data_IF_680880566713
#
_entry.id   IF_680880566713
#
_cell.length_a   1.000
_cell.length_b   1.000
_cell.length_c   1.000
_cell.angle_alpha   90.00
_cell.angle_beta   90.00
_cell.angle_gamma   90.00
#
_symmetry.space_group_name_H-M   'P 1'
#
loop_
_entity.id
_entity.type
_entity.pdbx_description
1 polymer ?
#
# COMPACT_ATOMS: atom_id res chain seq x y z
N UNK A 1 -80.47 -17.14 -15.20
CA UNK A 1 -80.54 -15.14 -15.72
C UNK A 1 -79.44 -14.63 -14.66
N UNK A 2 -78.18 -14.00 -15.18
CA UNK A 2 -77.04 -13.66 -14.66
C UNK A 2 -77.15 -12.46 -14.55
N UNK A 3 -76.52 -12.05 -13.30
CA UNK A 3 -75.66 -10.84 -12.85
C UNK A 3 -74.57 -11.49 -11.82
N UNK A 4 -73.30 -10.60 -12.10
CA UNK A 4 -72.19 -10.33 -10.94
C UNK A 4 -71.74 -9.86 -10.50
N UNK A 5 -71.51 -9.71 -9.09
CA UNK A 5 -70.25 -8.97 -8.27
C UNK A 5 -70.67 -9.58 -6.79
N UNK A 6 -69.30 -9.93 -6.19
CA UNK A 6 -68.05 -9.53 -6.38
C UNK A 6 -66.76 -10.28 -5.76
N UNK A 7 -66.05 -10.40 -6.80
CA UNK A 7 -64.53 -11.19 -6.07
C UNK A 7 -64.09 -10.70 -4.77
N UNK A 8 -63.64 -12.25 -4.01
CA UNK A 8 -63.17 -11.60 -3.02
C UNK A 8 -61.54 -11.63 -3.24
N UNK A 9 -61.46 -10.32 -2.58
CA UNK A 9 -60.18 -9.36 -2.25
C UNK A 9 -59.22 -10.49 -1.87
N UNK A 10 -58.48 -11.32 -2.41
CA UNK A 10 -57.36 -12.12 -1.44
C UNK A 10 -56.56 -10.65 -2.74
N UNK A 11 -55.88 -10.06 -1.77
CA UNK A 11 -54.57 -9.10 -1.62
C UNK A 11 -54.51 -8.02 -1.33
N UNK A 12 -55.19 -8.15 0.32
CA UNK A 12 -54.72 -6.59 1.11
C UNK A 12 -54.73 -7.32 2.65
N UNK A 13 -52.90 -7.67 2.81
CA UNK A 13 -52.63 -8.16 3.95
C UNK A 13 -51.40 -8.80 3.88
N UNK A 14 -50.55 -8.27 3.38
CA UNK A 14 -49.60 -9.23 4.20
C UNK A 14 -49.27 -8.75 5.35
N UNK A 15 -49.57 -9.42 6.74
CA UNK A 15 -49.37 -9.62 7.87
C UNK A 15 -47.67 -9.56 8.04
N UNK A 16 -46.91 -8.38 8.05
CA UNK A 16 -45.87 -8.38 8.43
C UNK A 16 -45.72 -8.91 10.03
N UNK A 17 -44.71 -9.82 10.37
CA UNK A 17 -44.78 -10.31 11.55
C UNK A 17 -44.26 -9.45 12.37
N UNK A 18 -44.31 -9.20 14.03
CA UNK A 18 -44.10 -8.29 14.85
C UNK A 18 -42.10 -8.40 14.71
N UNK A 19 -41.60 -9.80 14.29
CA UNK A 19 -40.18 -9.41 14.22
C UNK A 19 -39.40 -8.96 12.87
N UNK A 20 -40.05 -8.38 12.07
CA UNK A 20 -39.99 -8.35 10.69
C UNK A 20 -39.80 -6.79 10.91
N UNK A 21 -40.42 -6.05 11.47
CA UNK A 21 -41.02 -4.96 11.71
C UNK A 21 -39.81 -3.93 12.76
N UNK A 22 -39.76 -4.88 13.59
CA UNK A 22 -38.50 -4.31 14.25
C UNK A 22 -37.44 -4.36 14.26
N UNK A 23 -36.75 -5.45 13.01
CA UNK A 23 -35.62 -5.42 12.33
C UNK A 23 -35.49 -4.63 11.54
N UNK A 24 -36.59 -4.01 10.75
CA UNK A 24 -36.80 -3.23 10.21
C UNK A 24 -36.56 -1.48 9.91
N UNK A 25 -37.29 -1.36 11.25
CA UNK A 25 -37.21 -0.25 12.07
C UNK A 25 -35.70 -0.40 13.09
N UNK A 26 -34.96 -1.25 13.22
CA UNK A 26 -33.48 -0.91 13.52
C UNK A 26 -32.80 -0.70 13.05
N UNK A 27 -33.07 -1.50 11.37
CA UNK A 27 -32.10 -1.63 10.38
C UNK A 27 -31.96 0.31 9.82
N UNK A 28 -33.26 0.89 9.98
CA UNK A 28 -33.04 2.41 9.20
C UNK A 28 -32.47 3.02 10.26
N UNK A 29 -32.40 2.76 11.56
CA UNK A 29 -32.04 3.18 12.60
C UNK A 29 -30.32 3.20 12.38
N UNK A 30 -29.52 2.12 11.91
CA UNK A 30 -28.27 1.45 12.68
C UNK A 30 -27.22 2.04 11.28
N UNK A 31 -28.11 1.81 10.52
CA UNK A 31 -27.48 1.89 8.87
C UNK A 31 -26.53 2.99 8.32
N UNK A 32 -26.77 4.22 8.58
CA UNK A 32 -26.46 5.55 8.79
C UNK A 32 -25.09 5.24 9.23
N UNK A 33 -24.98 5.27 10.37
CA UNK A 33 -23.53 4.95 11.53
C UNK A 33 -23.29 4.00 11.15
N UNK A 34 -23.72 2.33 10.68
CA UNK A 34 -22.91 1.52 10.07
C UNK A 34 -22.11 1.94 9.02
N UNK A 35 -22.34 2.91 7.99
CA UNK A 35 -21.80 2.78 6.65
C UNK A 35 -20.61 3.77 6.72
N UNK A 36 -20.93 4.93 7.58
CA UNK A 36 -20.33 5.96 7.56
C UNK A 36 -18.86 5.41 8.30
N UNK A 37 -19.38 4.64 9.40
CA UNK A 37 -17.91 3.85 10.19
C UNK A 37 -17.45 2.98 9.56
N UNK A 38 -17.94 2.10 8.06
CA UNK A 38 -17.43 1.59 7.18
C UNK A 38 -16.85 2.21 6.45
N UNK A 39 -17.12 3.03 5.73
CA UNK A 39 -16.53 4.21 5.00
C UNK A 39 -15.08 4.85 5.86
N UNK A 40 -15.09 5.13 6.96
CA UNK A 40 -13.79 5.37 8.25
C UNK A 40 -12.91 4.35 7.85
N UNK A 41 -13.57 2.93 8.63
CA UNK A 41 -12.39 1.94 8.04
C UNK A 41 -12.12 1.22 6.98
N UNK A 42 -12.72 1.17 5.82
CA UNK A 42 -12.17 1.19 4.75
C UNK A 42 -11.08 2.06 4.05
N UNK A 43 -11.74 3.72 4.58
CA UNK A 43 -10.43 4.42 4.23
C UNK A 43 -9.20 3.85 5.20
N UNK A 44 -8.92 3.83 6.47
CA UNK A 44 -8.15 3.38 7.20
C UNK A 44 -7.23 1.98 6.53
N UNK A 45 -8.11 1.40 6.92
CA UNK A 45 -7.52 -0.05 5.46
C UNK A 45 -6.31 0.88 4.28
N UNK A 46 -6.83 1.46 3.67
CA UNK A 46 -6.36 1.86 2.48
C UNK A 46 -5.04 2.55 2.90
N UNK A 47 -5.39 3.98 3.39
CA UNK A 47 -4.31 4.61 4.26
C UNK A 47 -3.53 3.53 4.90
N UNK A 48 -3.53 2.78 5.56
CA UNK A 48 -2.77 1.60 6.07
C UNK A 48 -1.67 1.13 5.04
N UNK A 49 -2.03 0.79 3.66
CA UNK A 49 -1.88 0.19 2.90
C UNK A 49 -0.59 1.55 1.92
N UNK A 50 -0.73 2.58 1.97
CA UNK A 50 0.30 3.46 1.49
C UNK A 50 0.94 3.54 2.69
N UNK A 51 1.26 3.75 3.55
CA UNK A 51 1.62 4.10 4.87
C UNK A 51 2.84 3.14 4.98
N UNK A 52 1.88 1.58 4.76
CA UNK A 52 2.68 0.71 5.07
C UNK A 52 3.77 0.61 3.70
N UNK A 53 3.66 0.77 2.33
CA UNK A 53 4.27 0.31 1.04
C UNK A 53 5.68 2.08 1.52
N UNK A 54 5.30 3.01 2.49
CA UNK A 54 5.95 4.21 2.37
C UNK A 54 7.05 3.87 3.45
N UNK A 55 6.94 3.15 4.82
CA UNK A 55 7.65 2.93 5.43
C UNK A 55 8.31 1.83 4.75
N UNK A 56 8.14 0.81 4.54
CA UNK A 56 8.76 -0.44 4.21
C UNK A 56 9.66 -0.42 2.35
N UNK A 57 8.96 0.46 1.69
CA UNK A 57 9.53 0.75 0.60
C UNK A 57 11.25 1.18 0.47
N UNK A 58 11.40 1.83 1.46
CA UNK A 58 13.12 2.17 1.28
C UNK A 58 13.60 1.09 1.93
N UNK A 59 13.48 -0.14 2.46
CA UNK A 59 14.37 -1.45 2.91
C UNK A 59 13.54 -2.45 2.44
N UNK A 60 12.57 -2.74 1.83
CA UNK A 60 12.50 -4.49 1.35
C UNK A 60 13.05 -4.94 0.02
N UNK A 61 13.78 -3.83 -0.12
CA UNK A 61 14.67 -4.30 -1.27
C UNK A 61 16.27 -5.01 -0.83
N UNK A 62 16.41 -4.90 0.45
CA UNK A 62 17.79 -5.51 0.93
C UNK A 62 17.73 -6.73 1.92
N UNK A 63 16.23 -7.07 2.42
CA UNK A 63 15.96 -8.28 2.67
C UNK A 63 14.67 -8.89 2.49
N UNK A 64 14.14 -9.17 0.95
CA UNK A 64 12.62 -9.55 0.74
C UNK A 64 12.22 -10.16 1.52
N UNK A 65 12.97 -11.33 1.60
CA UNK A 65 12.33 -12.33 2.17
C UNK A 65 11.75 -11.98 4.27
N UNK A 66 12.96 -11.32 4.90
CA UNK A 66 12.46 -10.78 6.04
C UNK A 66 11.77 -9.81 6.64
N UNK A 67 11.68 -9.02 4.90
CA UNK A 67 10.63 -7.85 5.31
C UNK A 67 9.10 -8.13 4.37
N UNK A 68 9.05 -8.86 4.06
CA UNK A 68 7.80 -9.42 3.43
C UNK A 68 7.33 -10.18 4.46
N UNK A 69 7.43 -11.23 5.28
CA UNK A 69 7.31 -11.84 6.28
C UNK A 69 6.99 -10.65 7.62
N UNK A 70 7.69 -9.83 7.41
CA UNK A 70 7.08 -8.98 8.70
C UNK A 70 6.42 -7.93 8.79
N UNK A 71 6.45 -7.62 6.84
CA UNK A 71 5.51 -6.17 6.75
C UNK A 71 4.03 -6.97 6.73
N UNK A 72 4.27 -8.26 6.16
CA UNK A 72 2.79 -9.34 6.03
C UNK A 72 1.86 -9.45 7.17
N UNK A 73 2.88 -9.91 8.44
CA UNK A 73 2.45 -10.23 9.32
C UNK A 73 2.05 -8.45 10.13
N UNK A 74 2.67 -7.54 9.84
CA UNK A 74 1.79 -5.90 10.39
C UNK A 74 1.13 -5.57 9.50
N UNK A 75 0.48 -6.08 8.58
CA UNK A 75 -0.25 -5.72 7.76
C UNK A 75 -1.66 -6.49 8.32
N UNK A 76 -1.21 -7.55 8.37
CA UNK A 76 -2.22 -8.44 8.95
C UNK A 76 -3.20 -8.10 10.54
N UNK A 77 -1.78 -7.70 11.40
CA UNK A 77 -2.06 -7.04 12.66
C UNK A 77 -3.14 -5.88 12.56
N UNK A 78 -2.36 -4.84 11.46
CA UNK A 78 -3.26 -3.43 11.52
C UNK A 78 -4.70 -3.95 10.87
N UNK A 79 -4.67 -4.42 9.85
CA UNK A 79 -6.23 -5.34 9.45
C UNK A 79 -7.19 -5.55 10.31
N UNK A 80 -6.84 -6.54 10.97
CA UNK A 80 -7.55 -6.87 12.28
C UNK A 80 -7.78 -5.52 13.49
N UNK A 81 -7.06 -5.28 13.68
CA UNK A 81 -7.17 -3.87 14.56
C UNK A 81 -8.08 -2.29 14.14
N UNK A 82 -7.85 -2.37 12.52
CA UNK A 82 -8.86 -1.85 11.66
C UNK A 82 -10.28 -1.89 11.44
N UNK A 83 -10.54 -3.11 11.25
CA UNK A 83 -11.45 -3.60 11.43
C UNK A 83 -12.35 -4.08 12.78
N UNK A 84 -11.86 -4.25 13.51
CA UNK A 84 -12.06 -4.19 15.17
C UNK A 84 -12.87 -2.59 15.26
N UNK A 85 -11.87 -1.94 14.82
CA UNK A 85 -12.26 -0.16 15.45
C UNK A 85 -13.36 0.06 14.28
N UNK A 86 -13.82 -0.18 13.34
CA UNK A 86 -14.56 -0.17 12.49
C UNK A 86 -15.85 -0.21 12.74
N UNK A 87 -16.12 -1.75 13.44
CA UNK A 87 -17.24 -2.23 14.08
C UNK A 87 -17.28 -1.78 15.45
N UNK A 88 -16.29 -0.98 16.07
CA UNK A 88 -16.75 -0.33 17.43
C UNK A 88 -16.91 0.71 17.57
N UNK A 89 -16.98 1.82 16.26
CA UNK A 89 -17.47 2.99 16.31
C UNK A 89 -18.88 3.09 16.13
N UNK A 90 -19.91 2.15 15.21
CA UNK A 90 -21.09 2.09 15.21
C UNK A 90 -21.60 2.02 16.52
N UNK A 91 -20.93 0.68 17.43
CA UNK A 91 -21.34 0.57 18.61
C UNK A 91 -21.28 1.49 19.51
N UNK A 92 -20.17 2.56 19.17
CA UNK A 92 -19.86 3.50 20.40
C UNK A 92 -20.82 4.97 20.09
N UNK A 93 -20.95 5.10 18.34
CA UNK A 93 -21.76 6.36 18.21
C UNK A 93 -23.68 6.08 18.60
N UNK A 94 -23.86 4.61 18.81
CA UNK A 94 -25.31 4.73 19.17
C UNK A 94 -25.65 5.11 20.89
N UNK A 95 -26.36 5.93 20.54
CA UNK A 95 -26.45 7.01 21.95
C UNK A 95 -27.36 6.33 22.98
N UNK A 96 -28.43 5.55 22.54
CA UNK A 96 -28.93 4.99 23.26
C UNK A 96 -28.07 3.72 24.05
N UNK A 97 -28.55 3.67 25.44
CA UNK A 97 -27.59 2.57 26.72
C UNK A 97 -28.72 1.53 26.37
N UNK A 98 -29.66 1.44 25.57
CA UNK A 98 -30.21 0.06 25.24
C UNK A 98 -30.50 -0.68 23.71
N UNK A 99 -29.44 -0.54 23.41
CA UNK A 99 -29.03 -1.16 22.09
C UNK A 99 -29.06 -2.26 22.32
N UNK A 100 -30.00 -3.56 22.04
CA UNK A 100 -29.55 -4.96 22.24
C UNK A 100 -28.17 -5.30 21.30
N UNK A 101 -27.02 -6.04 22.30
CA UNK A 101 -25.82 -6.80 21.94
C UNK A 101 -26.43 -7.30 20.33
N UNK A 102 -26.93 -7.84 19.71
CA UNK A 102 -27.27 -8.15 18.40
C UNK A 102 -27.62 -7.22 17.50
N UNK A 103 -27.87 -6.23 17.93
CA UNK A 103 -28.09 -4.81 17.01
C UNK A 103 -26.86 -4.23 16.59
N UNK A 104 -25.79 -4.20 18.28
CA UNK A 104 -24.59 -3.40 17.30
C UNK A 104 -23.66 -4.31 17.15
N UNK A 105 -24.06 -5.59 17.39
CA UNK A 105 -22.86 -6.95 16.36
C UNK A 105 -23.37 -6.70 14.93
N UNK A 106 -24.89 -6.90 14.57
CA UNK A 106 -25.60 -6.89 13.30
C UNK A 106 -24.79 -5.09 12.20
N UNK A 107 -24.84 -3.98 13.34
CA UNK A 107 -24.43 -2.83 12.95
C UNK A 107 -22.13 -2.71 12.87
N UNK A 108 -21.86 -3.36 13.42
CA UNK A 108 -20.27 -3.54 13.61
C UNK A 108 -20.39 -4.35 11.86
N UNK A 109 -21.21 -5.90 11.53
CA UNK A 109 -20.97 -7.11 10.73
C UNK A 109 -21.24 -5.59 9.17
N UNK A 110 -22.07 -4.82 9.58
CA UNK A 110 -22.60 -4.11 8.00
C UNK A 110 -21.66 -2.89 7.83
N UNK A 111 -20.57 -2.43 9.08
CA UNK A 111 -19.36 -1.49 8.92
C UNK A 111 -18.26 -2.49 8.36
N UNK A 112 -17.84 -3.54 8.60
CA UNK A 112 -17.06 -4.83 7.99
C UNK A 112 -17.12 -5.00 6.99
N UNK A 113 -18.28 -4.86 5.91
CA UNK A 113 -18.40 -5.58 4.68
C UNK A 113 -18.45 -3.85 3.94
N UNK A 114 -19.04 -3.01 4.39
CA UNK A 114 -18.86 -1.83 4.04
C UNK A 114 -17.21 -1.23 3.67
N UNK A 115 -16.44 -1.53 4.76
CA UNK A 115 -15.17 -1.62 4.55
C UNK A 115 -14.02 -2.19 3.76
N UNK A 116 -14.72 -3.38 3.46
CA UNK A 116 -14.31 -4.77 1.99
C UNK A 116 -14.82 -3.96 1.25
N UNK A 117 -15.83 -3.53 0.66
CA UNK A 117 -16.48 -2.87 -0.57
C UNK A 117 -15.37 -1.79 -1.10
N UNK A 118 -15.72 -1.03 0.04
CA UNK A 118 -14.46 0.28 0.10
C UNK A 118 -12.78 0.00 -0.23
N UNK A 119 -12.54 -1.46 0.24
CA UNK A 119 -11.10 -1.63 0.02
C UNK A 119 -10.81 -2.42 -1.55
N UNK A 120 -12.13 -3.06 -2.26
CA UNK A 120 -12.10 -3.68 -3.15
C UNK A 120 -12.46 -2.55 -4.11
N UNK A 121 -13.26 -2.01 -4.18
CA UNK A 121 -13.13 -0.82 -4.79
C UNK A 121 -12.06 -0.17 -5.11
N UNK A 122 -10.97 0.53 -4.11
CA UNK A 122 -9.88 1.32 -4.38
C UNK A 122 -8.85 0.32 -4.95
N UNK A 123 -8.90 -1.18 -4.92
CA UNK A 123 -8.05 -2.79 -5.61
C UNK A 123 -8.39 -2.48 -6.89
N UNK A 124 -9.80 -2.31 -7.16
CA UNK A 124 -9.61 -2.64 -9.51
C UNK A 124 -9.42 -0.88 -9.39
N UNK A 125 -9.93 0.34 -9.07
CA UNK A 125 -9.10 1.38 -9.60
C UNK A 125 -7.99 1.30 -9.62
N UNK A 126 -7.09 1.32 -8.44
CA UNK A 126 -5.61 1.07 -8.79
C UNK A 126 -5.35 0.16 -9.62
N UNK A 127 -5.85 -1.09 -9.71
CA UNK A 127 -5.29 -2.13 -11.00
C UNK A 127 -5.28 -1.12 -12.41
N UNK A 128 -6.92 -0.99 -12.59
CA UNK A 128 -7.16 -0.28 -13.37
C UNK A 128 -6.77 1.21 -14.25
N UNK A 129 -6.09 1.85 -13.31
CA UNK A 129 -5.44 3.62 -13.84
C UNK A 129 -3.39 3.18 -13.78
N UNK A 130 -3.17 2.10 -13.13
CA UNK A 130 -2.06 1.86 -12.54
C UNK A 130 -1.08 1.29 -13.59
N UNK A 131 -1.24 1.51 -15.01
CA UNK A 131 -0.43 0.75 -15.37
C UNK A 131 -0.17 2.02 -16.87
N UNK A 132 -0.42 3.74 -16.30
CA UNK A 132 0.23 4.91 -17.20
C UNK A 132 -0.72 4.79 -18.49
N UNK A 133 -1.38 3.90 -18.93
CA UNK A 133 -2.57 4.36 -20.03
C UNK A 133 -4.08 5.57 -19.64
N UNK A 134 -4.45 5.73 -20.34
CA UNK A 134 -6.10 6.68 -20.28
C UNK A 134 -6.94 5.46 -19.95
N UNK A 135 -6.92 4.90 -18.52
CA UNK A 135 -8.01 4.16 -18.81
C UNK A 135 -9.56 4.28 -18.56
N UNK A 136 -10.07 3.67 -18.60
CA UNK A 136 -11.66 4.47 -18.96
C UNK A 136 -12.66 3.37 -17.90
N UNK A 137 -13.79 3.75 -17.53
CA UNK A 137 -14.92 3.39 -16.68
C UNK A 137 -15.31 1.83 -16.98
N UNK A 138 -14.77 1.55 -18.76
CA UNK A 138 -15.41 0.05 -19.20
C UNK A 138 -14.38 -0.91 -18.92
N UNK A 139 -12.90 -0.32 -18.34
CA UNK A 139 -11.85 -1.06 -17.96
C UNK A 139 -12.13 -1.54 -16.93
N UNK A 140 -12.37 -0.41 -15.48
CA UNK A 140 -12.85 -1.03 -14.00
C UNK A 140 -14.17 -1.78 -13.96
N UNK A 141 -15.16 -1.98 -14.99
CA UNK A 141 -16.21 -2.28 -15.32
C UNK A 141 -15.91 -3.89 -15.89
N UNK A 142 -15.15 -3.87 -16.59
CA UNK A 142 -14.45 -5.51 -16.94
C UNK A 142 -13.44 -5.82 -16.26
N UNK A 143 -12.92 -5.79 -15.42
CA UNK A 143 -12.16 -6.04 -14.07
C UNK A 143 -12.88 -6.55 -13.08
N UNK A 144 -13.86 -5.90 -12.47
CA UNK A 144 -15.12 -6.26 -11.85
C UNK A 144 -15.77 -7.68 -12.27
N UNK A 145 -15.90 -7.79 -13.31
CA UNK A 145 -16.85 -8.84 -13.92
C UNK A 145 -15.92 -10.06 -13.91
N UNK A 146 -14.88 -9.49 -14.28
CA UNK A 146 -13.43 -10.98 -14.50
C UNK A 146 -13.59 -11.33 -12.91
N UNK A 147 -13.46 -10.12 -12.10
CA UNK A 147 -13.02 -10.76 -10.56
C UNK A 147 -14.54 -10.87 -10.22
N UNK A 148 -15.61 -10.78 -10.31
CA UNK A 148 -16.98 -11.27 -9.68
C UNK A 148 -17.10 -13.00 -10.36
N UNK A 149 -16.96 -13.27 -11.65
CA UNK A 149 -17.14 -14.04 -12.57
C UNK A 149 -16.40 -15.52 -12.05
N UNK A 150 -14.77 -14.97 -11.07
CA UNK A 150 -13.32 -16.02 -11.02
C UNK A 150 -13.59 -16.28 -9.71
N UNK A 151 -13.49 -15.27 -8.80
CA UNK A 151 -13.26 -15.16 -7.44
C UNK A 151 -14.70 -14.60 -6.57
N UNK A 152 -15.83 -14.55 -7.16
CA UNK A 152 -17.15 -14.31 -6.48
C UNK A 152 -16.95 -15.30 -5.25
N UNK A 153 -16.85 -16.59 -4.89
CA UNK A 153 -16.75 -17.28 -3.77
C UNK A 153 -15.62 -16.85 -2.51
N UNK A 154 -14.30 -17.08 -2.95
CA UNK A 154 -13.24 -16.66 -2.09
C UNK A 154 -13.60 -14.58 -1.67
N UNK A 155 -14.30 -13.95 -2.93
CA UNK A 155 -14.61 -12.76 -2.11
C UNK A 155 -15.19 -12.80 -0.65
N UNK A 156 -16.61 -13.40 -1.58
CA UNK A 156 -17.55 -13.45 -0.35
C UNK A 156 -16.97 -13.84 0.84
N UNK A 157 -16.33 -15.14 0.90
CA UNK A 157 -15.27 -15.44 2.23
C UNK A 157 -14.48 -14.25 2.95
N UNK A 158 -13.92 -13.33 1.95
CA UNK A 158 -13.44 -12.46 2.83
C UNK A 158 -14.09 -11.18 3.30
N UNK A 159 -15.14 -10.99 2.57
CA UNK A 159 -16.12 -10.27 3.00
C UNK A 159 -16.67 -10.38 4.57
N UNK A 160 -16.95 -11.62 4.24
CA UNK A 160 -17.55 -12.68 5.66
C UNK A 160 -16.48 -12.26 6.45
N UNK A 161 -15.40 -12.42 6.41
CA UNK A 161 -14.21 -12.42 7.40
C UNK A 161 -13.98 -11.14 8.22
N UNK A 162 -13.96 -10.36 7.19
CA UNK A 162 -13.98 -8.59 7.53
C UNK A 162 -15.05 -8.18 8.45
N UNK A 163 -16.40 -8.71 7.86
CA UNK A 163 -17.76 -8.65 8.78
C UNK A 163 -17.69 -9.12 9.99
N UNK A 164 -17.14 -10.31 10.11
CA UNK A 164 -17.09 -11.28 11.12
C UNK A 164 -15.91 -10.44 12.06
N UNK A 165 -14.95 -9.66 12.17
CA UNK A 165 -14.22 -8.87 13.37
C UNK A 165 -14.44 -7.76 13.35
N UNK A 166 -14.99 -7.14 12.25
CA UNK A 166 -16.26 -5.63 12.38
C UNK A 166 -17.10 -6.25 13.89
N UNK A 167 -17.80 -6.74 13.61
CA UNK A 167 -18.92 -7.86 14.19
C UNK A 167 -18.58 -8.22 16.04
N UNK A 168 -17.02 -8.34 15.59
CA UNK A 168 -16.35 -8.91 17.22
C UNK A 168 -16.03 -7.39 17.79
N UNK A 169 -15.53 -6.34 17.10
CA UNK A 169 -15.17 -5.06 17.36
C UNK A 169 -16.53 -4.92 18.42
N UNK A 170 -17.66 -4.85 17.80
CA UNK A 170 -19.02 -3.74 18.34
C UNK A 170 -19.43 -4.73 19.69
N UNK A 171 -19.24 -5.99 19.22
CA UNK A 171 -19.42 -6.71 20.42
C UNK A 171 -18.76 -6.45 21.72
N UNK A 172 -17.41 -6.27 21.39
CA UNK A 172 -16.26 -5.67 22.51
C UNK A 172 -16.98 -4.54 23.45
N UNK A 173 -17.01 -3.48 22.48
CA UNK A 173 -17.43 -2.13 22.92
C UNK A 173 -19.19 -2.77 23.47
N UNK A 174 -20.18 -3.12 23.21
CA UNK A 174 -21.35 -3.56 23.84
C UNK A 174 -21.16 -4.45 24.98
N UNK A 175 -20.47 -5.24 25.32
CA UNK A 175 -20.13 -6.18 26.45
C UNK A 175 -19.95 -5.12 27.44
N UNK A 176 -19.06 -4.40 27.03
CA UNK A 176 -18.06 -3.82 28.01
C UNK A 176 -19.08 -2.10 28.88
N UNK A 177 -20.14 -1.38 27.86
CA UNK A 177 -21.00 -1.11 27.89
C UNK A 177 -22.43 -1.22 29.32
N UNK A 178 -22.43 -2.95 28.80
CA UNK A 178 -23.25 -3.33 29.75
C UNK A 178 -23.08 -3.81 31.08
N UNK A 179 -21.65 -3.65 31.10
CA UNK A 179 -21.32 -4.19 32.64
C UNK A 179 -21.10 -3.09 33.36
N UNK A 180 -20.93 -1.44 32.68
CA UNK A 180 -20.45 -0.77 33.22
C UNK A 180 -21.75 0.18 34.38
N UNK A 181 -21.17 0.36 35.57
CA UNK A 181 -22.30 1.03 36.44
C UNK A 181 -23.48 2.41 36.23
N UNK A 182 -23.05 2.77 35.28
CA UNK A 182 -24.25 3.46 34.79
C UNK A 182 -23.87 4.59 33.15
N UNK A 183 -24.68 4.60 32.45
CA UNK A 183 -24.48 5.39 31.13
C UNK A 183 -23.19 6.06 30.92
N UNK A 184 -23.05 6.91 31.81
CA UNK A 184 -21.56 8.00 31.74
C UNK A 184 -20.23 7.13 32.10
N UNK A 185 -20.07 6.29 32.94
CA UNK A 185 -19.32 5.08 32.58
C UNK A 185 -18.95 3.71 31.53
N UNK A 186 -20.50 3.69 30.85
CA UNK A 186 -20.21 3.00 29.98
C UNK A 186 -19.62 3.90 28.81
N UNK A 187 -20.01 4.70 28.64
CA UNK A 187 -19.64 5.91 26.98
C UNK A 187 -18.14 5.97 27.85
N UNK A 188 -17.40 6.37 29.23
CA UNK A 188 -16.19 6.37 29.41
C UNK A 188 -15.42 5.12 29.28
N UNK A 189 -15.57 4.01 29.39
CA UNK A 189 -15.21 2.52 28.88
C UNK A 189 -15.17 2.11 27.09
N UNK A 190 -16.51 2.86 26.99
CA UNK A 190 -16.20 2.85 25.45
C UNK A 190 -14.94 3.85 25.00
N UNK A 191 -14.57 4.85 24.77
CA UNK A 191 -13.83 5.64 24.66
C UNK A 191 -12.65 4.76 25.03
N UNK A 192 -12.39 4.76 25.93
CA UNK A 192 -10.88 4.36 26.27
C UNK A 192 -10.64 2.63 25.21
N UNK A 193 -11.16 1.72 25.19
CA UNK A 193 -11.23 0.87 24.11
C UNK A 193 -11.15 1.14 23.06
N UNK A 194 -11.76 2.22 22.51
CA UNK A 194 -11.74 2.89 20.88
C UNK A 194 -10.63 3.76 21.48
N UNK A 195 -10.10 4.38 21.82
CA UNK A 195 -8.49 5.39 22.19
C UNK A 195 -7.40 4.30 22.38
N UNK A 196 -7.67 3.08 22.97
CA UNK A 196 -6.48 2.09 23.01
C UNK A 196 -5.96 1.29 22.27
N UNK A 197 -7.26 0.94 21.17
CA UNK A 197 -7.11 0.27 20.03
C UNK A 197 -6.63 1.19 19.00
N UNK A 198 -6.86 2.10 18.43
CA UNK A 198 -6.57 3.40 18.22
C UNK A 198 -4.61 3.50 18.22
N UNK A 199 -4.32 3.69 19.98
CA UNK A 199 -2.65 4.07 19.80
C UNK A 199 -2.06 2.24 19.84
N UNK A 200 -2.84 1.11 19.71
CA UNK A 200 -2.40 0.08 19.11
C UNK A 200 -2.17 0.24 17.77
N UNK A 201 -2.78 0.60 17.18
CA UNK A 201 -2.56 1.07 15.60
C UNK A 201 -1.76 1.80 15.39
N UNK A 202 -1.43 2.99 16.18
CA UNK A 202 -0.07 4.14 16.02
C UNK A 202 1.34 3.06 15.82
N UNK A 203 1.09 2.52 17.19
CA UNK A 203 2.40 1.84 17.71
C UNK A 203 2.61 0.68 16.92
N UNK A 204 1.56 -0.08 16.24
CA UNK A 204 2.19 -1.37 15.31
C UNK A 204 2.30 -0.69 13.79
N UNK A 205 2.09 0.37 13.22
CA UNK A 205 2.16 1.10 12.36
C UNK A 205 3.76 1.57 12.26
N UNK A 206 4.57 2.33 13.44
CA UNK A 206 5.40 3.37 13.71
C UNK A 206 6.86 2.46 13.86
N UNK A 207 6.62 1.07 14.94
CA UNK A 207 7.33 0.54 15.73
C UNK A 207 8.06 -0.59 15.06
N UNK A 208 7.76 -1.18 14.02
CA UNK A 208 7.93 -2.28 13.30
C UNK A 208 9.23 -1.60 12.37
N UNK A 209 8.45 -0.99 11.16
CA UNK A 209 9.59 0.00 10.33
C UNK A 209 10.58 0.58 11.38
N UNK A 210 10.16 1.29 12.67
CA UNK A 210 11.53 2.33 13.25
C UNK A 210 12.54 0.43 13.47
N UNK A 211 12.13 0.21 13.94
CA UNK A 211 13.04 -1.29 14.54
C UNK A 211 13.88 -1.67 13.04
N UNK A 212 13.38 -1.80 12.13
CA UNK A 212 14.06 -2.11 10.73
C UNK A 212 14.74 -0.98 10.36
N UNK A 213 14.45 -0.07 10.91
CA UNK A 213 15.54 1.01 10.08
C UNK A 213 16.64 0.97 11.12
N UNK A 214 16.71 0.88 12.43
CA UNK A 214 17.56 1.14 13.01
C UNK A 214 18.66 -0.42 13.29
N UNK A 215 17.87 -1.58 12.86
CA UNK A 215 18.40 -2.74 12.92
C UNK A 215 19.28 -2.65 11.61
N UNK A 216 18.81 -2.04 10.67
CA UNK A 216 19.97 -2.01 9.37
C UNK A 216 20.68 -1.04 9.80
N UNK A 217 20.89 -0.18 9.58
CA UNK A 217 21.70 1.21 10.16
C UNK A 217 22.73 0.77 11.02
N UNK A 218 22.20 -0.59 12.45
CA UNK A 218 23.17 -0.99 12.72
C UNK A 218 23.96 -2.61 12.75
N UNK A 219 23.47 -2.60 10.82
CA UNK A 219 24.72 -4.06 10.33
C UNK A 219 24.14 -4.75 10.75
N UNK A 220 23.10 -5.42 12.04
CA UNK A 220 22.20 -6.26 12.60
C UNK A 220 21.54 -7.04 11.42
N UNK A 221 20.84 -6.85 10.34
CA UNK A 221 20.17 -7.76 9.64
C UNK A 221 21.30 -7.37 8.11
N UNK A 222 21.33 -8.44 7.54
CA UNK A 222 22.36 -9.04 6.48
C UNK A 222 21.35 -8.46 5.21
N UNK A 223 21.55 -7.71 4.46
CA UNK A 223 21.48 -7.26 3.44
C UNK A 223 22.02 -7.88 2.10
N UNK A 224 20.75 -8.61 1.35
CA UNK A 224 21.46 -9.18 0.01
C UNK A 224 22.09 -8.34 -0.94
N UNK A 225 23.15 -8.14 -1.45
CA UNK A 225 23.73 -7.07 -2.12
C UNK A 225 23.11 -7.03 -3.59
N UNK A 226 23.18 -8.57 -4.55
CA UNK A 226 22.00 -8.39 -5.79
C UNK A 226 20.80 -7.56 -5.14
N UNK A 227 19.91 -8.05 -4.56
CA UNK A 227 18.75 -7.23 -4.12
C UNK A 227 18.57 -5.91 -3.73
N UNK A 228 19.79 -5.07 -3.37
CA UNK A 228 19.85 -3.95 -3.15
C UNK A 228 20.73 -3.22 -4.16
N UNK A 229 21.47 -3.67 -4.69
CA UNK A 229 21.11 -2.83 -6.49
C UNK A 229 20.49 -3.03 -6.89
N UNK A 230 19.15 -3.30 -6.84
CA UNK A 230 17.95 -2.67 -8.09
C UNK A 230 17.42 -1.62 -7.77
N UNK A 231 17.56 -1.70 -6.17
CA UNK A 231 17.34 0.56 -5.89
C UNK A 231 18.11 1.54 -6.55
N UNK A 232 19.17 0.78 -7.07
CA UNK A 232 20.52 1.83 -7.68
C UNK A 232 19.54 2.18 -9.01
N UNK A 233 19.36 3.58 -9.10
CA UNK A 233 18.90 4.48 -9.87
C UNK A 233 20.04 5.66 -10.52
N UNK A 234 20.76 5.61 -11.65
CA UNK A 234 21.05 6.39 -12.30
C UNK A 234 20.57 7.20 -13.79
N UNK A 235 20.18 8.45 -13.89
CA UNK A 235 20.24 8.94 -14.57
C UNK A 235 20.94 9.53 -15.90
N UNK A 236 20.82 10.03 -17.04
CA UNK A 236 21.98 10.77 -17.55
C UNK A 236 20.62 12.19 -18.33
N UNK A 237 21.97 12.84 -18.77
CA UNK A 237 21.00 14.15 -19.21
C UNK A 237 22.18 14.59 -20.17
N UNK A 238 22.01 14.98 -21.17
CA UNK A 238 22.80 16.12 -22.05
C UNK A 238 22.31 17.26 -21.96
N UNK A 239 23.42 18.40 -21.37
CA UNK A 239 23.25 19.31 -21.32
C UNK A 239 23.82 20.13 -21.87
N UNK A 240 24.69 19.97 -22.67
CA UNK A 240 25.12 20.48 -24.19
C UNK A 240 25.56 19.28 -25.16
N UNK A 241 25.74 19.67 -26.13
CA UNK A 241 26.24 19.41 -27.67
C UNK A 241 27.22 18.40 -27.05
N UNK A 242 28.15 18.42 -26.93
CA UNK A 242 29.80 17.47 -26.70
C UNK A 242 29.70 17.33 -24.83
N UNK A 243 28.87 17.06 -24.54
CA UNK A 243 28.40 16.64 -22.76
C UNK A 243 27.52 16.17 -21.98
N UNK A 244 27.46 15.49 -21.75
CA UNK A 244 26.72 13.95 -20.83
C UNK A 244 26.96 14.50 -19.81
N UNK A 245 26.01 14.53 -18.53
CA UNK A 245 26.05 14.19 -16.94
C UNK A 245 25.30 13.12 -16.76
N UNK A 246 26.19 12.18 -15.68
CA UNK A 246 25.08 11.41 -15.06
C UNK A 246 25.31 12.11 -13.70
N UNK A 247 23.77 11.65 -13.19
CA UNK A 247 23.48 11.69 -11.51
C UNK A 247 23.12 9.97 -10.86
N UNK A 248 23.99 10.01 -9.81
CA UNK A 248 23.00 8.96 -9.14
C UNK A 248 21.99 9.66 -8.27
N UNK A 249 20.74 8.86 -8.58
CA UNK A 249 19.75 9.52 -7.97
C UNK A 249 19.38 8.72 -6.85
N UNK A 250 19.26 7.54 -6.48
CA UNK A 250 19.02 6.36 -5.77
C UNK A 250 20.28 5.17 -5.19
N UNK A 251 20.88 5.56 -4.85
CA UNK A 251 22.23 4.66 -3.86
C UNK A 251 22.13 3.68 -2.84
N UNK A 252 21.68 2.09 -2.77
CA UNK A 252 22.21 1.46 -1.77
C UNK A 252 23.49 1.52 -0.83
N UNK A 253 23.36 1.37 0.08
CA UNK A 253 24.05 1.52 1.29
C UNK A 253 25.58 1.30 0.48
N UNK A 254 26.43 1.92 1.25
CA UNK A 254 27.80 1.55 0.96
C UNK A 254 28.39 0.50 1.14
N UNK A 255 27.68 -0.19 2.24
CA UNK A 255 28.30 -1.54 2.40
C UNK A 255 27.78 -2.68 1.07
N UNK A 256 27.10 -2.10 0.29
CA UNK A 256 26.34 -3.46 -0.62
C UNK A 256 27.33 -3.16 -1.80
N UNK A 257 27.80 -1.84 -2.27
CA UNK A 257 28.86 -1.61 -3.52
C UNK A 257 30.34 -2.00 -3.47
N UNK A 258 30.46 -2.81 -4.25
CA UNK A 258 32.30 -2.54 -4.79
C UNK A 258 32.81 -1.50 -3.95
N UNK A 259 33.61 -1.69 -2.81
CA UNK A 259 34.23 -0.16 -2.47
C UNK A 259 35.54 0.37 -3.42
N UNK A 260 36.11 -0.44 -4.39
CA UNK A 260 36.97 -0.22 -5.54
C UNK A 260 36.53 0.37 -6.97
N UNK A 261 35.45 -0.23 -7.64
CA UNK A 261 34.67 0.15 -8.39
C UNK A 261 32.92 -0.03 -8.26
N UNK A 262 32.46 0.95 -7.68
CA UNK A 262 30.83 0.76 -7.26
C UNK A 262 30.23 0.81 -8.62
N UNK A 263 30.21 1.76 -10.05
CA UNK A 263 29.61 1.57 -11.22
C UNK A 263 30.91 1.54 -11.87
N UNK A 264 30.48 1.62 -13.32
CA UNK A 264 31.45 0.96 -14.45
C UNK A 264 30.23 1.87 -15.51
N UNK A 265 30.84 2.47 -16.59
CA UNK A 265 30.19 3.76 -17.62
C UNK A 265 30.77 3.23 -18.58
N UNK A 266 29.45 2.53 -19.60
CA UNK A 266 30.04 2.20 -20.90
C UNK A 266 29.25 3.33 -21.94
N UNK A 267 30.17 3.63 -22.94
CA UNK A 267 29.73 4.92 -23.64
C UNK A 267 29.74 3.89 -25.43
N UNK A 268 28.51 3.68 -25.95
CA UNK A 268 28.92 2.70 -27.16
C UNK A 268 29.15 1.94 -27.07
N UNK A 269 29.13 0.98 -26.19
CA UNK A 269 30.64 -0.07 -26.17
C UNK A 269 31.46 -0.28 -25.26
N UNK A 270 32.24 0.66 -25.23
CA UNK A 270 33.48 1.32 -24.59
C UNK A 270 33.85 2.18 -22.93
N UNK A 271 34.42 1.03 -22.31
CA UNK A 271 34.31 1.54 -21.00
C UNK A 271 35.38 3.10 -20.64
N UNK A 272 34.20 3.80 -19.87
CA UNK A 272 34.42 5.19 -20.11
C UNK A 272 34.36 5.76 -18.32
N UNK A 273 34.65 4.62 -17.51
CA UNK A 273 34.43 4.97 -16.38
C UNK A 273 35.28 6.12 -15.87
N UNK A 274 35.76 6.12 -15.80
CA UNK A 274 36.67 7.28 -15.05
C UNK A 274 37.74 8.04 -16.11
N UNK A 275 38.16 8.63 -15.64
CA UNK A 275 39.36 9.57 -16.39
C UNK A 275 40.72 8.93 -17.25
N UNK A 276 41.06 7.34 -16.02
CA UNK A 276 41.88 6.58 -16.58
C UNK A 276 41.33 6.07 -17.70
N UNK A 277 40.14 5.14 -17.35
CA UNK A 277 39.70 4.26 -18.50
C UNK A 277 39.11 4.96 -19.84
N UNK A 278 38.66 6.14 -19.71
CA UNK A 278 38.58 7.19 -21.25
C UNK A 278 39.66 6.91 -21.97
N UNK A 279 41.28 7.63 -21.38
CA UNK A 279 42.15 7.62 -21.62
C UNK A 279 42.75 6.08 -22.38
N UNK A 280 42.97 4.86 -21.35
CA UNK A 280 42.96 3.61 -21.97
C UNK A 280 42.35 2.87 -23.47
N UNK A 281 41.24 3.52 -23.08
CA UNK A 281 39.91 3.03 -24.20
C UNK A 281 40.22 4.08 -25.54
N UNK A 282 41.12 5.33 -25.54
CA UNK A 282 41.50 6.09 -26.59
C UNK A 282 39.42 6.98 -26.55
N UNK A 283 38.81 7.05 -25.68
CA UNK A 283 37.77 7.91 -25.99
C UNK A 283 37.60 9.48 -26.23
N UNK A 284 37.75 10.33 -26.71
CA UNK A 284 37.41 11.50 -26.97
C UNK A 284 36.81 12.16 -26.66
N UNK A 285 36.34 12.25 -24.94
CA UNK A 285 36.17 12.74 -24.25
C UNK A 285 36.72 13.14 -22.42
N UNK A 286 36.94 13.83 -21.92
CA UNK A 286 37.37 14.22 -20.46
C UNK A 286 36.28 13.63 -19.35
N UNK A 287 36.57 13.29 -18.26
CA UNK A 287 35.74 12.54 -17.30
C UNK A 287 35.71 13.97 -15.93
N UNK A 288 34.83 14.60 -15.35
CA UNK A 288 34.92 15.08 -14.40
C UNK A 288 33.58 14.98 -13.02
N UNK A 289 34.40 14.51 -11.78
CA UNK A 289 35.30 14.03 -11.69
C UNK A 289 36.05 12.74 -12.02
N UNK A 290 37.43 12.86 -11.81
CA UNK A 290 38.68 12.11 -12.44
C UNK A 290 38.15 10.60 -12.24
N UNK A 291 37.86 10.56 -10.89
CA UNK A 291 37.84 8.90 -10.30
C UNK A 291 36.03 8.71 -11.17
N UNK A 292 35.08 9.30 -11.89
CA UNK A 292 34.19 9.48 -12.75
C UNK A 292 33.28 9.02 -11.43
N UNK A 293 31.33 8.77 -11.83
CA UNK A 293 30.21 8.71 -11.04
C UNK A 293 30.94 7.99 -9.41
N UNK A 294 30.35 8.27 -8.55
CA UNK A 294 30.48 7.96 -7.06
C UNK A 294 29.26 7.52 -6.74
N UNK A 295 29.40 6.56 -5.57
CA UNK A 295 28.20 5.84 -4.94
C UNK A 295 27.69 6.31 -3.69
N UNK A 296 27.46 8.02 -4.22
CA UNK A 296 26.34 8.62 -3.09
C UNK A 296 25.55 9.41 -3.72
N UNK A 297 23.96 9.40 -3.33
CA UNK A 297 23.43 9.93 -3.77
C UNK A 297 22.98 11.54 -4.21
N UNK A 298 22.79 12.03 -5.20
CA UNK A 298 22.65 13.26 -5.84
C UNK A 298 24.09 13.69 -6.39
N UNK A 299 25.22 12.52 -6.53
CA UNK A 299 26.81 12.81 -7.03
C UNK A 299 26.75 12.64 -8.62
N UNK A 300 27.29 13.47 -8.98
CA UNK A 300 27.03 14.13 -10.52
C UNK A 300 28.72 13.56 -11.03
N UNK A 301 29.13 13.25 -12.21
CA UNK A 301 29.67 12.87 -13.20
C UNK A 301 29.80 13.28 -14.30
N UNK A 302 30.39 14.62 -14.79
CA UNK A 302 30.64 14.82 -16.71
C UNK A 302 31.55 13.93 -17.75
N UNK A 303 31.24 13.71 -18.22
CA UNK A 303 31.78 13.79 -19.53
C UNK A 303 31.44 14.54 -20.56
N UNK A 304 32.91 14.72 -21.15
CA UNK A 304 32.88 16.18 -22.11
C UNK A 304 33.84 15.92 -23.40
N UNK A 305 33.16 16.10 -24.40
CA UNK A 305 34.51 16.19 -25.90
C UNK A 305 33.83 15.75 -26.76
N UNK A 306 33.85 15.48 -27.87
CA UNK A 306 33.86 14.94 -29.54
C UNK A 306 33.38 13.47 -28.88
N UNK A 307 33.79 12.72 -28.21
CA UNK A 307 33.30 11.19 -28.09
C UNK A 307 31.85 11.05 -27.04
N UNK A 308 31.39 11.75 -27.18
CA UNK A 308 29.67 12.42 -26.42
C UNK A 308 28.92 13.39 -27.23
N UNK A 309 29.49 13.69 -28.94
CA UNK A 309 29.10 14.93 -29.44
C UNK A 309 27.69 14.31 -30.55
N UNK A 310 26.52 15.39 -30.12
CA UNK A 310 25.50 15.03 -31.05
C UNK A 310 25.71 15.61 -32.15
N UNK A 311 26.08 14.59 -33.44
CA UNK A 311 26.64 14.91 -35.03
C UNK A 311 25.49 14.22 -35.38
N UNK A 312 24.10 14.04 -35.12
CA UNK A 312 22.71 13.16 -35.32
C UNK A 312 22.65 11.86 -35.43
N UNK A 313 24.11 11.24 -34.90
CA UNK A 313 24.35 9.80 -34.00
C UNK A 313 23.71 10.16 -32.34
N UNK A 314 23.29 9.19 -32.09
CA UNK A 314 22.89 9.44 -30.68
C UNK A 314 24.22 8.30 -29.32
N UNK A 315 24.24 8.50 -28.39
CA UNK A 315 25.17 8.22 -27.93
C UNK A 315 24.47 6.79 -26.64
N UNK A 316 24.72 5.89 -27.63
CA UNK A 316 24.06 4.69 -26.29
C UNK A 316 24.81 4.69 -24.63
N UNK A 317 24.53 5.02 -23.58
CA UNK A 317 24.99 5.31 -22.39
C UNK A 317 24.45 3.64 -21.25
N UNK A 318 25.37 3.23 -20.92
CA UNK A 318 25.00 1.66 -19.64
C UNK A 318 25.86 2.03 -18.65
N UNK A 319 25.26 1.82 -17.34
CA UNK A 319 25.56 1.97 -16.41
C UNK A 319 25.52 0.51 -15.65
N UNK A 320 26.72 -0.22 -15.37
CA UNK A 320 26.77 -1.38 -14.19
C UNK A 320 26.64 -0.70 -12.95
N UNK A 321 26.38 -1.10 -12.07
CA UNK A 321 26.54 -1.14 -10.42
C UNK A 321 27.15 -2.76 -10.13
N UNK A 322 28.30 -2.03 -9.02
CA UNK A 322 29.10 -3.63 -8.71
C UNK A 322 28.83 -3.81 -7.25
N UNK A 323 28.10 -5.02 -6.82
CA UNK A 323 28.25 -5.61 -5.44
C UNK A 323 29.27 -6.07 -5.01
N UNK A 324 29.56 -5.68 -3.74
CA UNK A 324 30.40 -6.58 -2.49
C UNK A 324 30.48 -7.90 -2.70
N UNK A 325 29.63 -8.36 -3.33
CA UNK A 325 29.75 -10.35 -3.37
C UNK A 325 30.12 -10.44 -4.87
N UNK A 326 30.16 -9.49 -5.77
CA UNK A 326 30.22 -10.17 -6.69
C UNK A 326 29.13 -9.77 -8.04
N UNK A 327 28.32 -9.13 -7.72
CA UNK A 327 26.81 -9.34 -8.00
C UNK A 327 27.36 -8.12 -9.20
N UNK A 328 26.58 -8.14 -10.29
CA UNK A 328 26.61 -7.09 -11.09
C UNK A 328 25.14 -7.09 -12.36
N UNK A 329 24.91 -5.31 -11.71
CA UNK A 329 23.36 -5.42 -12.78
C UNK A 329 23.76 -4.16 -13.46
N UNK A 330 22.44 -4.35 -14.21
CA UNK A 330 22.76 -3.17 -15.52
C UNK A 330 21.58 -1.99 -14.86
N UNK A 331 22.30 -0.69 -14.12
CA UNK A 331 21.08 0.34 -13.70
C UNK A 331 20.54 1.15 -14.62
N UNK A 332 21.46 1.38 -15.46
CA UNK A 332 20.74 2.35 -16.66
C UNK A 332 21.06 1.54 -18.23
N UNK A 333 20.49 1.83 -19.10
CA UNK A 333 20.67 1.37 -20.48
C UNK A 333 19.77 2.42 -21.80
N UNK A 334 20.58 3.36 -21.94
CA UNK A 334 19.58 4.17 -22.78
C UNK A 334 20.53 5.04 -23.72
N UNK A 335 19.54 5.79 -25.05
CA UNK A 335 20.39 6.22 -26.05
C UNK A 335 19.66 7.88 -26.25
N UNK A 336 21.41 8.71 -25.90
CA UNK A 336 20.81 9.66 -25.30
C UNK A 336 21.45 10.74 -26.66
#
# INVERSE_FOLDING_TARGET
MIRISNLPSFLAGAIMTPDRQTTLRNLKRLLPASLIAGLAGGGLLVLLTYVHTWCWGGIACYNHGLFDAIGTFQNLVLGILSLLLAGMLPAALSREGGTRRGSAVLAGGIAGFTAFLVLEMYSMVTAAFGHGYAAGLSDVLSLAHDTLANHALPLLAIGLAMAALAALGAFVVSFFRERAAGPSEGAAASRLILCSTVALILVAVVLPPLAAHAMLGAGMVDVNPGTALMTTAVSVERTAPDTLVLTAREVPPASVLDPGAPFSVFMNGVDVSNASACTASGFAATVEPAGGLEAIKGSEATWTGAGVLNNGTPVGVVVMAHGVDGSELVVMNLVV
#
